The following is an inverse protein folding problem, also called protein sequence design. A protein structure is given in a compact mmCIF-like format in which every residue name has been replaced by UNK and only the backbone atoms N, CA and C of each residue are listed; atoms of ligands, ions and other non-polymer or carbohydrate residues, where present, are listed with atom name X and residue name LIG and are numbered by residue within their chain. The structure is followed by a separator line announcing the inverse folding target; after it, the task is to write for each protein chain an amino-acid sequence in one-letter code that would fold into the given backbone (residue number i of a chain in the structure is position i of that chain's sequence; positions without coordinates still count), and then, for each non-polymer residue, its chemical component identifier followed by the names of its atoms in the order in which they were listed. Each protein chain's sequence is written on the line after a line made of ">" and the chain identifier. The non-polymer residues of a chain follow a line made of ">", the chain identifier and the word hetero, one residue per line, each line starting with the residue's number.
data_IF_183527787293
#
_entry.id   IF_183527787293
#
_cell.length_a   1.000
_cell.length_b   1.000
_cell.length_c   1.000
_cell.angle_alpha   90.00
_cell.angle_beta   90.00
_cell.angle_gamma   90.00
#
_symmetry.space_group_name_H-M   'P 1'
#
loop_
_entity.id
_entity.type
_entity.pdbx_description
1 polymer ?
#
# COMPACT_ATOMS: atom_id res chain seq x y z
N UNK A 1 0.97 -6.06 -12.93
CA UNK A 1 -0.30 -4.93 -13.03
C UNK A 1 0.02 -3.99 -12.56
N UNK A 2 -0.18 -2.77 -13.26
CA UNK A 2 0.53 -1.02 -12.89
C UNK A 2 -0.67 -0.52 -12.11
N UNK A 3 -0.05 0.22 -10.80
CA UNK A 3 -1.36 0.82 -9.91
C UNK A 3 -1.01 2.42 -10.08
N UNK A 4 -1.65 3.05 -10.23
CA UNK A 4 -1.47 4.50 -9.66
C UNK A 4 -2.17 4.99 -8.98
N UNK A 5 -1.55 5.64 -7.74
CA UNK A 5 -2.53 6.78 -7.26
C UNK A 5 -2.37 7.99 -7.40
N UNK A 6 -3.44 8.76 -7.61
CA UNK A 6 -3.65 10.13 -7.80
C UNK A 6 -4.35 10.81 -6.58
N UNK A 7 -3.63 12.10 -6.34
CA UNK A 7 -3.89 12.52 -4.73
C UNK A 7 -4.49 14.33 -5.59
N UNK A 8 -5.97 14.28 -5.36
CA UNK A 8 -6.24 15.97 -5.59
C UNK A 8 -6.66 16.55 -4.22
N UNK A 9 -6.29 18.11 -4.00
CA UNK A 9 -7.02 18.66 -3.40
C UNK A 9 -8.77 19.08 -3.24
N UNK A 10 -9.11 18.64 -4.62
CA UNK A 10 -10.65 19.25 -4.95
C UNK A 10 -11.56 17.73 -5.15
N UNK A 11 -12.24 17.49 -3.96
CA UNK A 11 -13.40 16.75 -4.50
C UNK A 11 -14.13 16.28 -5.52
N UNK A 12 -14.65 17.62 -6.46
CA UNK A 12 -14.97 17.23 -7.71
C UNK A 12 -14.22 16.78 -8.87
N UNK A 13 -12.68 17.16 -8.82
CA UNK A 13 -12.24 16.58 -9.58
C UNK A 13 -11.66 15.20 -9.07
N UNK A 14 -11.27 15.13 -8.30
CA UNK A 14 -11.08 13.57 -7.68
C UNK A 14 -12.33 12.42 -8.24
N UNK A 15 -13.72 12.88 -7.93
CA UNK A 15 -15.19 12.13 -8.76
C UNK A 15 -14.87 12.35 -10.26
N UNK A 16 -14.45 13.25 -10.99
CA UNK A 16 -14.06 13.66 -12.24
C UNK A 16 -13.40 12.13 -13.06
N UNK A 17 -12.54 12.42 -12.02
CA UNK A 17 -11.14 11.01 -12.50
C UNK A 17 -11.78 9.85 -12.37
N UNK A 18 -12.51 9.33 -11.11
CA UNK A 18 -12.67 8.72 -11.03
C UNK A 18 -13.81 8.11 -11.85
N UNK A 19 -14.41 8.49 -12.30
CA UNK A 19 -15.49 8.36 -13.55
C UNK A 19 -15.02 8.20 -14.86
N UNK A 20 -13.96 9.16 -15.17
CA UNK A 20 -12.95 8.80 -16.77
C UNK A 20 -12.55 7.21 -16.27
N UNK A 21 -11.68 7.37 -15.08
CA UNK A 21 -10.93 5.70 -15.24
C UNK A 21 -12.01 4.46 -15.13
N UNK A 22 -13.21 4.62 -14.28
CA UNK A 22 -13.99 3.60 -14.91
C UNK A 22 -14.76 3.38 -16.27
N UNK A 23 -14.86 4.50 -16.95
CA UNK A 23 -14.95 4.66 -18.65
C UNK A 23 -13.97 4.52 -19.70
N UNK A 24 -12.62 3.83 -19.02
CA UNK A 24 -11.51 3.50 -19.76
C UNK A 24 -11.83 2.06 -19.46
N UNK A 25 -12.54 1.22 -18.27
CA UNK A 25 -12.31 -0.10 -17.58
C UNK A 25 -11.62 -0.16 -17.00
N UNK A 26 -10.59 0.54 -16.22
CA UNK A 26 -9.62 0.44 -15.25
C UNK A 26 -10.22 -0.19 -14.01
N UNK A 27 -10.27 -0.68 -13.22
CA UNK A 27 -10.71 -0.55 -11.49
C UNK A 27 -10.24 0.35 -11.05
N UNK A 28 -11.19 1.34 -10.34
CA UNK A 28 -10.63 2.10 -9.53
C UNK A 28 -11.42 2.14 -8.11
N UNK A 29 -10.45 2.80 -7.35
CA UNK A 29 -11.78 2.88 -5.93
C UNK A 29 -10.92 4.28 -5.33
N UNK A 30 -11.96 4.89 -4.73
CA UNK A 30 -11.29 6.14 -3.58
C UNK A 30 -10.83 5.41 -2.51
N UNK A 31 -9.59 5.81 -2.14
CA UNK A 31 -9.48 5.54 -0.58
C UNK A 31 -9.31 6.66 0.26
N UNK A 32 -9.34 6.29 1.71
CA UNK A 32 -9.09 7.38 2.61
C UNK A 32 -7.80 7.69 2.93
N UNK A 33 -7.39 8.84 4.02
CA UNK A 33 -6.07 9.31 3.99
C UNK A 33 -5.22 7.88 5.21
N UNK A 34 -6.53 7.17 6.06
CA UNK A 34 -5.40 6.68 6.51
C UNK A 34 -5.74 5.43 5.87
N UNK A 35 -6.08 4.79 4.97
CA UNK A 35 -6.06 3.82 3.69
C UNK A 35 -4.77 4.27 3.01
N UNK A 36 -4.51 5.52 2.56
CA UNK A 36 -3.23 5.84 1.74
C UNK A 36 -1.63 5.96 2.73
N UNK A 37 -2.14 5.90 3.80
CA UNK A 37 -1.08 6.10 4.59
C UNK A 37 -0.45 4.43 5.31
N UNK A 38 -2.06 3.50 5.64
CA UNK A 38 -1.63 1.95 5.09
C UNK A 38 -1.16 1.53 4.19
N UNK A 39 -1.31 2.03 3.15
CA UNK A 39 -0.63 1.60 1.32
C UNK A 39 0.67 1.89 1.56
N UNK A 40 0.87 3.27 1.79
CA UNK A 40 1.96 3.58 2.01
C UNK A 40 3.54 3.02 2.76
N UNK A 41 2.67 2.69 4.02
CA UNK A 41 3.66 1.89 4.93
C UNK A 41 3.98 0.21 4.77
N UNK A 42 2.81 -0.23 4.11
CA UNK A 42 2.97 -1.61 2.99
C UNK A 42 4.24 -1.89 2.10
N UNK A 43 3.60 -0.69 0.93
CA UNK A 43 4.58 -0.67 0.15
C UNK A 43 6.52 -0.07 0.70
N UNK A 44 6.12 0.53 1.41
CA UNK A 44 7.96 0.85 1.86
C UNK A 44 8.23 -0.16 2.95
N UNK A 45 7.68 -1.39 3.47
CA UNK A 45 8.01 -2.71 4.01
C UNK A 45 8.55 -3.23 2.98
N UNK A 46 7.59 -3.36 2.01
CA UNK A 46 7.61 -4.50 0.64
C UNK A 46 8.72 -4.25 0.19
N UNK A 47 8.94 -2.73 0.09
CA UNK A 47 10.96 -2.15 -0.77
C UNK A 47 11.69 -2.52 -0.02
N UNK A 48 11.67 -2.47 1.39
CA UNK A 48 12.49 -2.81 2.22
C UNK A 48 12.70 -3.89 2.48
N UNK A 49 12.36 -5.26 2.33
CA UNK A 49 11.88 -6.36 2.35
C UNK A 49 12.98 -6.92 0.51
N UNK A 50 12.30 -6.49 0.07
CA UNK A 50 13.18 -6.78 -1.56
C UNK A 50 14.30 -5.81 -1.69
N UNK A 51 14.90 -4.78 -1.37
CA UNK A 51 15.53 -3.69 -1.63
C UNK A 51 17.18 -4.60 -0.85
N UNK A 52 16.68 -5.77 0.14
CA UNK A 52 17.96 -6.41 0.53
C UNK A 52 18.83 -5.79 1.70
N UNK A 53 18.22 -4.86 2.08
CA UNK A 53 18.49 -3.89 3.02
C UNK A 53 18.57 -4.71 4.29
N UNK A 54 17.53 -5.95 4.63
CA UNK A 54 18.18 -6.93 5.50
C UNK A 54 18.84 -8.02 5.28
N UNK A 55 19.84 -8.37 5.82
CA UNK A 55 20.15 -10.06 5.55
C UNK A 55 19.20 -10.84 6.02
N UNK A 56 19.01 -11.74 5.28
CA UNK A 56 17.75 -13.07 4.88
C UNK A 56 17.28 -13.34 6.70
N UNK A 57 18.41 -13.32 7.19
CA UNK A 57 18.28 -13.96 8.79
C UNK A 57 17.31 -13.01 9.63
N UNK A 58 17.80 -11.16 9.57
CA UNK A 58 16.87 -9.99 9.71
C UNK A 58 15.63 -10.05 9.36
N UNK A 59 15.45 -10.45 7.82
CA UNK A 59 14.17 -9.99 7.33
C UNK A 59 13.08 -11.23 8.02
N UNK A 60 13.67 -12.29 7.92
CA UNK A 60 13.11 -14.16 8.65
C UNK A 60 12.44 -13.42 10.62
N UNK A 61 13.84 -12.83 11.25
CA UNK A 61 12.79 -12.60 12.41
C UNK A 61 12.35 -11.12 12.48
N UNK A 62 12.26 -10.40 11.74
CA UNK A 62 11.37 -9.01 11.67
C UNK A 62 9.69 -9.59 11.30
N UNK A 63 10.15 -10.42 10.27
CA UNK A 63 8.28 -10.90 9.66
C UNK A 63 7.85 -11.84 10.79
N UNK A 64 8.52 -12.48 11.39
CA UNK A 64 8.37 -13.05 13.16
C UNK A 64 8.00 -12.29 14.02
N UNK A 65 8.17 -11.34 14.30
CA UNK A 65 7.96 -10.54 14.96
C UNK A 65 6.66 -9.20 14.91
N UNK A 66 6.48 -9.58 13.83
CA UNK A 66 5.11 -9.64 13.00
C UNK A 66 3.51 -10.09 13.49
N UNK A 67 3.94 -11.41 13.74
CA UNK A 67 3.01 -12.52 13.84
C UNK A 67 2.46 -12.01 15.36
N UNK A 68 0.74 -12.01 15.34
CA UNK A 68 0.70 -11.35 17.07
C UNK A 68 0.42 -12.93 17.82
N UNK A 69 0.26 -14.43 17.21
CA UNK A 69 0.62 -15.23 17.91
C UNK A 69 1.86 -15.93 18.35
N UNK A 70 3.06 -14.71 18.09
CA UNK A 70 4.22 -15.56 18.71
C UNK A 70 4.90 -15.27 19.63
N UNK A 71 3.99 -14.59 20.84
CA UNK A 71 3.87 -14.40 21.85
C UNK A 71 3.41 -15.39 23.31
N UNK A 72 2.92 -17.17 22.28
CA UNK A 72 2.33 -17.85 23.64
C UNK A 72 3.73 -19.43 23.24
N UNK A 73 4.84 -19.52 24.08
CA UNK A 73 5.42 -20.50 24.47
C UNK A 73 6.44 -20.07 25.11
#
# INVERSE_FOLDING_TARGET
>A
METIILRGDSESNAKLILELAKKLNFKAKRISEQEAEEMSLYYSVQEGLESGLLVEDEKTAFLSSLDPNHDED
#
